data_IF_538458685819
#
_entry.id   IF_538458685819
#
_cell.length_a   1.000
_cell.length_b   1.000
_cell.length_c   1.000
_cell.angle_alpha   90.00
_cell.angle_beta   90.00
_cell.angle_gamma   90.00
#
_symmetry.space_group_name_H-M   'P 1'
#
loop_
_entity.id
_entity.type
_entity.pdbx_description
1 polymer ?
#
# COMPACT_ATOMS: atom_id res chain seq x y z
N UNK A 1 19.27 35.66 -28.00
CA UNK A 1 19.87 34.95 -26.72
C UNK A 1 21.36 36.27 -26.43
N UNK A 2 21.57 35.86 -24.86
CA UNK A 2 23.00 36.71 -24.73
C UNK A 2 24.06 35.88 -24.36
N UNK A 3 25.02 36.52 -24.35
CA UNK A 3 26.79 35.18 -24.32
C UNK A 3 26.73 34.31 -23.41
N UNK A 4 25.90 34.78 -22.06
CA UNK A 4 25.48 33.97 -20.94
C UNK A 4 25.04 32.58 -21.31
N UNK A 5 23.85 32.94 -21.89
CA UNK A 5 22.82 31.34 -22.60
C UNK A 5 23.68 31.22 -23.30
N UNK A 6 23.81 31.47 -23.97
CA UNK A 6 24.58 30.79 -25.16
C UNK A 6 25.63 29.73 -24.96
N UNK A 7 26.63 30.22 -24.12
CA UNK A 7 27.47 29.05 -22.98
C UNK A 7 27.21 28.14 -22.12
N UNK A 8 25.78 28.72 -21.33
CA UNK A 8 24.95 27.69 -20.79
C UNK A 8 24.64 26.22 -21.67
N UNK A 9 23.91 26.93 -23.06
CA UNK A 9 23.09 25.82 -23.96
C UNK A 9 24.05 24.69 -24.46
N UNK A 10 25.31 25.61 -24.60
CA UNK A 10 26.74 24.88 -24.85
C UNK A 10 27.14 23.75 -24.50
N UNK A 11 27.31 24.38 -22.76
CA UNK A 11 27.60 23.13 -21.55
C UNK A 11 26.54 22.23 -21.57
N UNK A 12 25.63 22.27 -21.69
CA UNK A 12 24.21 21.65 -21.17
C UNK A 12 24.37 20.60 -22.58
N UNK A 13 24.21 20.96 -23.68
CA UNK A 13 24.40 19.95 -24.74
C UNK A 13 25.62 18.98 -25.04
N UNK A 14 26.81 19.36 -24.42
CA UNK A 14 28.23 18.74 -24.13
C UNK A 14 27.63 18.00 -23.14
N UNK A 15 26.88 18.03 -21.95
CA UNK A 15 27.21 17.25 -20.75
C UNK A 15 25.55 16.15 -21.64
N UNK A 16 24.86 16.46 -22.45
CA UNK A 16 23.82 15.48 -23.12
C UNK A 16 24.73 14.36 -24.31
N UNK A 17 25.85 14.88 -24.82
CA UNK A 17 26.38 14.30 -25.60
C UNK A 17 27.41 13.26 -24.76
N UNK A 18 27.84 13.30 -24.44
CA UNK A 18 28.46 12.68 -22.80
C UNK A 18 27.99 11.56 -21.86
N UNK A 19 26.55 11.58 -22.05
CA UNK A 19 25.37 11.21 -21.70
C UNK A 19 25.25 10.92 -20.54
N UNK A 20 25.73 12.39 -19.84
CA UNK A 20 25.37 12.96 -18.24
C UNK A 20 24.43 13.41 -17.82
N UNK A 21 23.29 12.91 -18.09
CA UNK A 21 21.92 13.65 -18.29
C UNK A 21 21.30 14.15 -17.24
N UNK A 22 21.88 13.63 -15.92
CA UNK A 22 21.79 14.18 -14.79
C UNK A 22 22.50 15.58 -14.29
N UNK A 23 23.69 15.34 -14.68
CA UNK A 23 24.35 16.85 -14.50
C UNK A 23 23.73 18.25 -15.48
N UNK A 24 23.19 17.54 -16.88
CA UNK A 24 22.68 18.45 -17.83
C UNK A 24 21.37 18.93 -17.22
N UNK A 25 20.25 18.23 -16.71
CA UNK A 25 19.02 18.19 -16.08
C UNK A 25 19.54 19.13 -14.40
N UNK A 26 20.54 19.04 -13.80
CA UNK A 26 20.65 19.99 -12.55
C UNK A 26 21.22 21.20 -12.95
N UNK A 27 21.45 21.20 -14.16
CA UNK A 27 22.11 22.77 -14.69
C UNK A 27 20.67 24.03 -15.12
N UNK A 28 20.16 22.85 -15.49
CA UNK A 28 18.95 22.96 -16.31
C UNK A 28 17.51 23.59 -15.09
N UNK A 29 17.76 22.89 -14.52
CA UNK A 29 17.04 22.98 -12.61
C UNK A 29 17.21 24.78 -12.40
N UNK A 30 18.31 24.74 -12.18
CA UNK A 30 19.38 25.71 -11.18
C UNK A 30 18.92 27.00 -12.64
N UNK A 31 19.13 26.96 -13.81
CA UNK A 31 18.69 28.26 -14.43
C UNK A 31 17.05 28.51 -14.50
N UNK A 32 16.21 27.73 -14.96
CA UNK A 32 14.78 27.79 -14.80
C UNK A 32 14.41 28.30 -13.32
N UNK A 33 14.77 27.92 -12.56
CA UNK A 33 14.75 28.78 -11.03
C UNK A 33 15.11 30.61 -10.67
N UNK A 34 16.17 30.53 -11.78
CA UNK A 34 16.16 31.96 -11.97
C UNK A 34 14.94 33.15 -12.01
N UNK A 35 14.75 34.24 -10.98
CA UNK A 35 13.67 35.46 -11.58
C UNK A 35 13.27 35.60 -12.52
N UNK A 36 14.17 35.52 -13.99
CA UNK A 36 13.90 36.30 -14.98
C UNK A 36 15.34 35.20 -15.98
N UNK A 37 14.71 34.68 -16.77
CA UNK A 37 14.89 33.87 -18.17
C UNK A 37 14.90 34.20 -19.54
N UNK A 38 15.14 34.72 -19.98
CA UNK A 38 14.93 35.15 -21.63
C UNK A 38 14.28 34.08 -22.56
N UNK A 39 13.16 34.32 -23.10
CA UNK A 39 11.73 33.53 -23.71
C UNK A 39 12.94 32.36 -24.57
N UNK A 40 13.67 33.09 -25.55
CA UNK A 40 14.69 32.20 -26.37
C UNK A 40 15.54 31.20 -25.85
N UNK A 41 16.23 31.44 -24.56
CA UNK A 41 16.49 30.39 -23.48
C UNK A 41 15.81 29.41 -22.62
N UNK A 42 14.65 30.18 -22.78
CA UNK A 42 13.59 29.37 -22.18
C UNK A 42 12.86 28.16 -22.35
N UNK A 43 12.86 28.17 -23.72
CA UNK A 43 12.17 27.42 -24.91
C UNK A 43 13.31 26.29 -24.74
N UNK A 44 14.12 27.06 -25.02
CA UNK A 44 15.96 25.85 -24.97
C UNK A 44 16.16 25.07 -23.99
N UNK A 45 15.81 25.56 -22.82
CA UNK A 45 16.06 24.68 -21.43
C UNK A 45 14.78 23.84 -21.30
N UNK A 46 13.43 24.11 -21.63
CA UNK A 46 12.39 23.07 -21.40
C UNK A 46 12.60 22.58 -22.57
N UNK A 47 13.28 22.59 -23.97
CA UNK A 47 13.34 21.22 -24.90
C UNK A 47 14.42 20.34 -24.15
N UNK A 48 15.62 20.66 -23.72
CA UNK A 48 16.84 20.03 -22.76
C UNK A 48 16.41 19.28 -21.69
N UNK A 49 15.43 19.86 -21.15
CA UNK A 49 14.74 19.10 -19.83
C UNK A 49 14.13 17.85 -20.17
N UNK A 50 12.94 18.12 -21.37
CA UNK A 50 12.18 16.97 -21.49
C UNK A 50 13.12 15.59 -22.17
N UNK A 51 13.77 16.43 -23.17
CA UNK A 51 15.30 15.17 -24.04
C UNK A 51 15.76 14.45 -22.42
N UNK A 52 16.08 15.13 -21.47
CA UNK A 52 16.99 14.26 -20.25
C UNK A 52 15.72 13.51 -19.55
N UNK A 53 14.67 14.29 -19.59
CA UNK A 53 13.85 13.45 -18.46
C UNK A 53 13.57 11.93 -18.90
N UNK A 54 13.53 11.29 -20.13
CA UNK A 54 13.37 9.55 -19.94
C UNK A 54 14.91 8.63 -19.26
N UNK A 55 15.97 9.42 -19.61
CA UNK A 55 17.23 9.04 -19.16
C UNK A 55 17.06 9.05 -17.26
N UNK A 56 16.81 9.81 -16.87
CA UNK A 56 16.65 9.95 -15.54
C UNK A 56 15.44 9.08 -14.66
N UNK A 57 14.30 8.88 -15.64
CA UNK A 57 13.64 7.81 -15.08
C UNK A 57 14.08 6.78 -15.22
N UNK A 58 14.93 6.25 -16.21
CA UNK A 58 15.18 4.54 -16.62
C UNK A 58 16.65 4.64 -15.62
N UNK A 59 17.28 5.66 -15.27
CA UNK A 59 18.79 5.43 -14.05
C UNK A 59 17.68 5.20 -13.07
N UNK A 60 16.90 6.02 -12.38
CA UNK A 60 16.12 5.82 -11.27
C UNK A 60 15.11 4.53 -10.93
N UNK A 61 14.72 4.02 -12.24
CA UNK A 61 14.17 2.32 -12.28
C UNK A 61 15.02 1.20 -11.96
N UNK A 62 16.30 1.52 -12.37
CA UNK A 62 16.91 0.65 -12.30
C UNK A 62 17.73 0.05 -10.92
N UNK A 63 18.17 1.92 -10.43
CA UNK A 63 18.92 1.92 -9.14
C UNK A 63 17.48 1.05 -8.18
N UNK A 64 16.67 1.41 -8.43
CA UNK A 64 14.99 1.25 -7.48
C UNK A 64 15.19 -0.07 -7.34
N UNK A 65 15.45 -1.05 -8.36
CA UNK A 65 15.38 -2.42 -8.66
C UNK A 65 16.17 -3.27 -7.77
N UNK A 66 17.70 -2.64 -8.21
CA UNK A 66 19.01 -3.23 -7.30
C UNK A 66 18.84 -3.44 -6.01
N UNK A 67 18.04 -1.97 -5.56
CA UNK A 67 18.13 -1.85 -4.17
C UNK A 67 16.96 -2.89 -3.35
N UNK A 68 15.79 -2.67 -4.49
CA UNK A 68 14.50 -3.49 -3.82
C UNK A 68 15.15 -5.17 -3.80
N UNK A 69 15.97 -5.66 -4.43
CA UNK A 69 16.61 -7.24 -4.29
C UNK A 69 17.30 -7.31 -2.94
N UNK A 70 18.19 -5.92 -2.73
CA UNK A 70 18.80 -6.19 -1.69
C UNK A 70 17.74 -6.28 -0.08
N UNK A 71 16.48 -5.17 -0.40
CA UNK A 71 15.65 -5.31 0.67
C UNK A 71 14.58 -6.56 1.06
N UNK A 72 14.38 -7.27 -0.48
CA UNK A 72 13.58 -8.62 -0.44
C UNK A 72 14.36 -9.70 0.72
N UNK A 73 15.96 -9.59 0.54
CA UNK A 73 16.87 -11.03 1.21
C UNK A 73 16.96 -10.23 2.68
N UNK A 74 16.72 -9.01 2.93
CA UNK A 74 16.67 -8.33 4.13
C UNK A 74 16.23 -8.66 5.17
N UNK A 75 16.67 -7.50 6.41
CA UNK A 75 16.02 -7.69 7.60
C UNK A 75 14.38 -8.03 7.63
N UNK A 76 13.72 -7.78 8.70
CA UNK A 76 11.91 -8.12 8.53
C UNK A 76 11.89 -6.33 8.22
N UNK A 77 12.57 -5.55 8.89
CA UNK A 77 11.92 -3.74 8.71
C UNK A 77 12.43 -3.50 7.32
N UNK A 78 13.45 -4.49 6.62
CA UNK A 78 14.34 -3.95 4.72
C UNK A 78 12.59 -4.56 3.70
N UNK A 79 12.69 -6.04 4.52
CA UNK A 79 10.89 -6.37 3.11
C UNK A 79 10.25 -5.66 3.82
N UNK A 80 9.54 -5.28 4.70
CA UNK A 80 7.90 -4.48 5.04
C UNK A 80 8.81 -2.96 4.12
N UNK A 81 9.55 -2.46 4.34
CA UNK A 81 10.17 -1.29 3.25
C UNK A 81 10.40 -1.80 1.66
N UNK A 82 10.74 -3.07 1.25
CA UNK A 82 10.63 -3.25 -0.20
C UNK A 82 8.86 -3.37 -0.53
N UNK A 83 8.22 -3.35 0.52
CA UNK A 83 6.55 -3.79 0.08
C UNK A 83 6.04 -1.97 -0.56
N UNK A 84 6.85 -1.44 0.53
CA UNK A 84 6.50 0.28 0.28
C UNK A 84 7.00 0.61 -1.49
N UNK A 85 8.04 -0.47 -1.80
CA UNK A 85 8.44 0.06 -3.24
C UNK A 85 7.84 -0.74 -3.89
N UNK A 86 7.22 -1.55 -4.07
CA UNK A 86 6.78 -2.51 -4.92
C UNK A 86 5.21 -2.14 -5.27
N UNK A 87 4.29 -1.53 -3.94
CA UNK A 87 3.51 -0.48 -4.20
C UNK A 87 3.83 0.48 -5.21
N UNK A 88 4.50 1.16 -5.74
CA UNK A 88 4.51 2.55 -6.32
C UNK A 88 5.48 1.40 -7.62
N UNK A 89 5.26 -0.22 -8.11
CA UNK A 89 6.28 0.02 -9.07
C UNK A 89 5.36 -1.12 -10.23
N UNK A 90 5.95 -1.27 -11.43
CA UNK A 90 4.60 -2.37 -11.94
C UNK A 90 5.03 -3.52 -11.59
N UNK A 91 4.48 -4.30 -10.61
CA UNK A 91 4.30 -6.19 -10.16
C UNK A 91 4.21 -7.05 -11.27
N UNK A 92 3.86 -6.65 -12.65
CA UNK A 92 4.12 -7.98 -13.50
C UNK A 92 5.42 -7.97 -13.91
N UNK A 93 6.28 -7.15 -13.87
CA UNK A 93 7.64 -7.19 -13.77
C UNK A 93 9.02 -7.65 -12.73
N UNK A 94 7.74 -8.09 -11.65
CA UNK A 94 8.63 -8.15 -9.91
C UNK A 94 8.24 -9.18 -9.67
N UNK A 95 7.13 -9.99 -10.41
CA UNK A 95 7.17 -11.83 -10.10
C UNK A 95 7.80 -12.01 -8.54
N UNK A 96 9.18 -12.48 -9.13
CA UNK A 96 10.04 -13.25 -8.45
C UNK A 96 9.86 -12.46 -6.54
N UNK A 97 10.28 -11.16 -6.90
CA UNK A 97 10.86 -10.89 -5.66
C UNK A 97 9.72 -10.89 -4.99
N UNK A 98 8.25 -10.55 -5.66
CA UNK A 98 7.15 -10.65 -5.04
C UNK A 98 6.60 -12.37 -4.12
N UNK A 99 7.03 -12.94 -4.96
CA UNK A 99 6.81 -14.45 -4.93
C UNK A 99 7.77 -14.63 -3.28
N UNK A 100 8.88 -14.43 -3.56
CA UNK A 100 9.65 -14.35 -2.21
C UNK A 100 9.61 -13.94 -1.19
N UNK A 101 8.72 -12.79 -1.11
CA UNK A 101 7.71 -11.45 0.15
C UNK A 101 7.05 -12.93 0.44
N UNK A 102 6.46 -13.45 -0.33
CA UNK A 102 5.14 -14.03 0.32
C UNK A 102 5.80 -15.24 0.89
N UNK A 103 6.80 -15.84 0.68
CA UNK A 103 7.00 -17.10 1.24
C UNK A 103 7.77 -16.83 2.55
N UNK A 104 8.30 -15.70 2.60
CA UNK A 104 9.02 -14.89 3.49
C UNK A 104 8.64 -14.95 5.13
N UNK A 105 8.69 -15.09 6.07
CA UNK A 105 8.78 -14.91 7.36
C UNK A 105 8.18 -13.21 7.52
N UNK A 106 7.54 -12.77 6.57
CA UNK A 106 6.46 -11.23 7.19
C UNK A 106 5.44 -11.87 7.74
N UNK A 107 4.85 -11.17 8.40
CA UNK A 107 3.36 -11.08 8.82
C UNK A 107 2.61 -11.16 7.96
N UNK A 108 1.27 -11.68 8.39
CA UNK A 108 0.44 -12.16 7.45
C UNK A 108 -0.27 -10.79 6.74
N UNK A 109 -0.15 -9.63 7.74
CA UNK A 109 -1.12 -8.13 7.04
C UNK A 109 -0.26 -7.49 5.84
N UNK A 110 1.07 -7.50 6.23
CA UNK A 110 1.81 -6.97 5.50
C UNK A 110 2.40 -7.92 3.98
N UNK A 111 2.04 -9.50 3.99
CA UNK A 111 1.47 -10.29 3.15
C UNK A 111 -0.03 -9.68 2.41
N UNK A 112 -0.99 -9.46 2.93
CA UNK A 112 -2.19 -9.03 2.84
C UNK A 112 -1.92 -7.63 1.67
N UNK A 113 -1.20 -6.95 2.56
CA UNK A 113 -1.13 -5.65 1.55
C UNK A 113 -0.08 -5.83 0.52
N UNK A 114 0.69 -6.45 0.21
CA UNK A 114 1.26 -6.76 -0.94
C UNK A 114 -0.05 -7.44 -1.94
N UNK A 115 -0.80 -8.25 -1.42
CA UNK A 115 -1.58 -8.83 -1.98
C UNK A 115 -2.77 -8.20 -2.85
N UNK A 116 -3.08 -7.26 -2.03
CA UNK A 116 -3.84 -5.74 -2.58
C UNK A 116 -3.82 -5.28 -3.83
N UNK A 117 -1.94 -4.78 -3.22
CA UNK A 117 -1.59 -3.88 -4.46
C UNK A 117 -1.25 -5.00 -5.94
N UNK A 118 -1.23 -6.50 -5.54
CA UNK A 118 -1.15 -7.59 -7.30
C UNK A 118 -2.71 -7.22 -7.31
N UNK A 119 -4.00 -7.43 -6.40
CA UNK A 119 -5.25 -7.54 -6.77
C UNK A 119 -5.77 -6.03 -7.54
N UNK A 120 -5.01 -4.98 -7.38
CA UNK A 120 -5.13 -3.36 -7.85
C UNK A 120 -4.74 -3.55 -9.46
N UNK A 121 -3.36 -3.62 -9.32
CA UNK A 121 -3.02 -4.06 -10.67
C UNK A 121 -3.66 -5.47 -11.90
N UNK A 122 -4.47 -5.64 -11.46
CA UNK A 122 -4.95 -7.30 -12.21
C UNK A 122 -4.00 -7.90 -12.29
N UNK A 123 -3.19 -8.55 -11.51
CA UNK A 123 -2.15 -9.57 -12.20
C UNK A 123 -3.30 -11.03 -12.10
N UNK A 124 -2.80 -11.49 -13.37
CA UNK A 124 -3.28 -12.90 -13.63
C UNK A 124 -2.80 -14.41 -13.53
N UNK A 125 -1.03 -13.76 -12.95
CA UNK A 125 0.24 -15.03 -12.79
C UNK A 125 -0.65 -15.28 -11.56
N UNK A 126 -0.49 -16.86 -11.30
CA UNK A 126 -0.30 -17.52 -10.22
C UNK A 126 0.63 -17.28 -9.14
N UNK A 127 -0.16 -16.73 -7.74
CA UNK A 127 1.08 -17.12 -6.76
C UNK A 127 0.95 -18.08 -5.66
N UNK A 128 2.00 -18.55 -5.12
CA UNK A 128 1.75 -19.34 -3.48
C UNK A 128 1.78 -18.04 -2.20
N UNK A 129 0.97 -19.13 -1.54
CA UNK A 129 1.16 -18.91 0.20
C UNK A 129 1.21 -19.77 1.07
N UNK A 130 1.78 -19.70 2.13
CA UNK A 130 1.54 -20.64 3.33
C UNK A 130 1.15 -19.94 4.22
N UNK A 131 -0.50 -20.47 4.60
CA UNK A 131 -0.97 -19.98 5.45
C UNK A 131 -1.86 -20.71 6.53
N UNK A 132 -1.50 -20.65 7.71
CA UNK A 132 -1.90 -21.73 8.84
C UNK A 132 -1.78 -23.10 8.39
N UNK A 133 -0.43 -23.18 7.59
CA UNK A 133 0.19 -24.32 7.84
C UNK A 133 -0.06 -24.81 5.82
N UNK A 134 -1.35 -24.76 5.78
CA UNK A 134 -1.66 -25.07 3.86
C UNK A 134 -0.97 -23.91 3.28
N UNK A 135 -0.33 -24.89 1.72
CA UNK A 135 -0.12 -23.89 0.76
C UNK A 135 -1.35 -24.06 -0.31
N UNK A 136 -1.28 -22.35 -0.13
CA UNK A 136 -2.37 -21.78 -1.07
C UNK A 136 -2.15 -20.99 -2.50
N UNK A 137 -2.15 -21.37 -3.36
CA UNK A 137 -2.16 -21.04 -4.64
C UNK A 137 -3.18 -20.16 -5.39
N UNK A 138 -3.23 -18.83 -5.53
CA UNK A 138 -4.23 -17.91 -5.74
C UNK A 138 -3.71 -16.85 -7.12
N UNK A 139 -5.20 -16.86 -7.87
CA UNK A 139 -4.86 -15.34 -8.60
C UNK A 139 -5.31 -14.09 -8.37
N UNK A 140 -4.32 -13.21 -8.09
CA UNK A 140 -4.86 -11.42 -7.81
C UNK A 140 -5.80 -11.08 -8.14
N UNK A 141 -6.08 -10.85 -9.44
CA UNK A 141 -7.20 -10.93 -10.31
C UNK A 141 -8.62 -11.41 -10.03
N UNK A 142 -8.87 -12.57 -9.64
CA UNK A 142 -9.39 -13.30 -9.13
C UNK A 142 -10.13 -13.36 -7.39
N UNK A 143 -9.55 -12.48 -7.00
CA UNK A 143 -9.60 -12.14 -5.49
C UNK A 143 -10.82 -11.04 -5.43
N UNK A 144 -11.76 -10.99 -4.89
CA UNK A 144 -12.80 -10.41 -4.66
C UNK A 144 -12.77 -9.10 -3.75
N UNK A 145 -12.44 -7.43 -4.50
CA UNK A 145 -11.95 -6.44 -3.27
C UNK A 145 -12.46 -6.46 -2.28
N UNK A 146 -12.12 -5.42 -1.72
CA UNK A 146 -13.07 -5.20 -0.28
C UNK A 146 -14.24 -4.26 -0.66
N UNK A 147 -14.31 -3.21 -1.80
CA UNK A 147 -15.53 -2.81 -2.11
C UNK A 147 -16.66 -3.41 -2.46
N UNK A 148 -16.31 -4.51 -3.36
CA UNK A 148 -16.96 -5.04 -3.82
C UNK A 148 -17.58 -6.55 -2.51
N UNK A 149 -17.37 -6.71 -1.59
CA UNK A 149 -17.35 -7.84 -0.69
C UNK A 149 -18.54 -6.95 0.15
N UNK A 150 -19.80 -7.79 0.57
CA UNK A 150 -20.80 -7.03 0.98
C UNK A 150 -20.97 -7.59 2.45
N UNK A 151 -19.94 -8.70 3.18
CA UNK A 151 -20.18 -8.41 4.33
C UNK A 151 -19.23 -7.48 5.13
N UNK A 152 -18.41 -7.02 4.35
CA UNK A 152 -17.33 -5.66 5.02
C UNK A 152 -18.23 -4.10 4.75
N UNK A 153 -19.00 -4.42 3.61
CA UNK A 153 -19.61 -3.15 3.21
C UNK A 153 -20.82 -3.12 4.34
N UNK A 154 -21.76 -3.93 4.68
CA UNK A 154 -22.71 -4.29 5.53
C UNK A 154 -22.53 -4.24 7.01
N UNK A 155 -20.80 -4.75 7.50
CA UNK A 155 -20.41 -4.35 8.73
C UNK A 155 -20.20 -2.97 8.62
N UNK A 156 -19.37 -1.95 7.80
CA UNK A 156 -19.09 -0.77 7.84
C UNK A 156 -20.41 0.51 7.75
N UNK A 157 -21.33 0.10 7.32
CA UNK A 157 -22.38 0.37 7.51
C UNK A 157 -23.20 0.45 9.03
N UNK A 158 -22.61 -0.70 9.65
CA UNK A 158 -23.31 -0.98 11.14
C UNK A 158 -22.55 0.18 12.04
N UNK A 159 -21.13 0.27 11.38
CA UNK A 159 -20.53 1.01 12.74
C UNK A 159 -20.70 2.42 12.67
N UNK A 160 -21.34 2.83 10.96
CA UNK A 160 -21.49 4.15 10.83
C UNK A 160 -22.79 4.43 11.67
N UNK A 161 -23.98 3.58 11.71
CA UNK A 161 -25.34 3.23 12.13
C UNK A 161 -25.33 3.76 13.62
N UNK A 162 -23.92 2.99 14.30
CA UNK A 162 -24.13 2.76 15.81
C UNK A 162 -23.77 3.95 16.42
N UNK A 163 -22.62 4.62 15.63
CA UNK A 163 -21.63 5.80 16.59
C UNK A 163 -21.65 7.12 16.17
N UNK A 164 -22.03 7.11 14.94
CA UNK A 164 -22.22 8.52 13.81
C UNK A 164 -22.33 9.77 14.67
N UNK A 165 -23.52 9.58 15.68
CA UNK A 165 -24.17 10.40 16.67
C UNK A 165 -23.42 10.77 18.32
N UNK A 166 -23.01 9.42 17.79
CA UNK A 166 -22.78 9.28 19.85
C UNK A 166 -21.04 9.31 20.09
N UNK A 167 -20.06 8.53 19.05
CA UNK A 167 -18.56 8.53 19.26
C UNK A 167 -18.28 8.72 17.60
N UNK A 168 -17.61 9.34 17.00
CA UNK A 168 -17.21 9.17 15.76
C UNK A 168 -15.58 8.25 15.58
N UNK A 169 -15.19 8.44 16.84
CA UNK A 169 -13.81 7.92 16.80
C UNK A 169 -13.70 6.78 17.05
N UNK A 170 -14.79 5.60 17.47
CA UNK A 170 -15.27 4.52 17.34
C UNK A 170 -15.70 4.30 16.12
N UNK A 171 -16.15 4.57 15.00
CA UNK A 171 -15.84 4.09 13.80
C UNK A 171 -14.50 4.17 13.29
N UNK A 172 -14.24 4.73 13.38
CA UNK A 172 -12.18 4.58 12.84
C UNK A 172 -11.54 3.80 13.52
N UNK A 173 -11.74 3.42 14.80
CA UNK A 173 -10.88 2.28 15.32
C UNK A 173 -12.02 0.55 14.85
N UNK A 174 -12.86 0.78 14.74
CA UNK A 174 -13.63 -0.76 13.69
C UNK A 174 -13.63 -0.97 12.49
N UNK A 175 -13.53 0.68 11.87
CA UNK A 175 -13.13 0.67 10.26
C UNK A 175 -11.32 -0.03 10.19
N UNK A 176 -10.35 0.38 11.27
CA UNK A 176 -8.72 0.20 10.85
C UNK A 176 -9.00 -1.11 11.39
N UNK A 177 -9.54 -1.95 12.07
CA UNK A 177 -9.60 -3.30 12.68
C UNK A 177 -10.22 -4.21 11.54
N UNK A 178 -11.47 -3.83 11.17
CA UNK A 178 -11.84 -4.31 9.90
C UNK A 178 -10.95 -4.32 8.71
N UNK A 179 -10.13 -3.53 8.25
CA UNK A 179 -8.99 -3.55 7.44
C UNK A 179 -8.32 -4.55 7.50
N UNK A 180 -7.45 -4.21 9.18
CA UNK A 180 -6.43 -4.90 9.49
C UNK A 180 -7.23 -6.57 9.50
N UNK A 181 -7.80 -6.63 9.71
CA UNK A 181 -8.74 -8.12 9.64
C UNK A 181 -9.05 -8.97 7.90
N UNK A 182 -8.97 -7.87 7.08
CA UNK A 182 -9.13 -8.20 6.07
C UNK A 182 -7.71 -8.31 5.62
N UNK A 183 -6.62 -7.69 5.56
CA UNK A 183 -5.02 -7.58 5.25
C UNK A 183 -4.87 -9.29 5.94
N UNK A 184 -5.10 -9.07 6.53
CA UNK A 184 -4.83 -10.42 7.65
C UNK A 184 -4.89 -11.59 6.73
N UNK A 185 -6.55 -11.58 6.64
CA UNK A 185 -6.92 -12.82 6.04
C UNK A 185 -6.66 -13.30 4.59
N UNK A 186 -6.27 -12.25 3.58
CA UNK A 186 -6.04 -12.43 2.17
C UNK A 186 -5.03 -13.91 2.07
N UNK A 187 -5.17 -14.27 0.95
CA UNK A 187 -6.20 -13.95 0.07
C UNK A 187 -7.78 -14.25 0.22
N UNK A 188 -8.19 -14.75 1.36
CA UNK A 188 -9.35 -15.12 1.71
C UNK A 188 -10.22 -13.96 2.05
N UNK A 189 -11.71 -13.99 0.96
CA UNK A 189 -12.62 -12.70 0.92
C UNK A 189 -13.68 -12.91 2.23
N UNK A 190 -14.64 -11.88 2.82
CA UNK A 190 -15.32 -12.07 3.98
C UNK A 190 -16.67 -12.26 3.58
N UNK A 191 -17.05 -12.81 2.54
CA UNK A 191 -18.20 -12.64 1.74
C UNK A 191 -19.20 -13.69 2.19
N UNK A 192 -18.46 -14.77 3.06
CA UNK A 192 -19.31 -15.85 3.47
C UNK A 192 -19.73 -15.53 5.14
N UNK A 193 -19.28 -14.30 5.73
CA UNK A 193 -19.56 -13.99 7.42
C UNK A 193 -21.00 -13.05 7.35
N UNK A 194 -21.41 -13.36 8.28
CA UNK A 194 -22.34 -12.98 8.48
C UNK A 194 -22.19 -11.23 9.56
N UNK A 195 -22.50 -10.19 8.53
CA UNK A 195 -22.15 -9.14 8.64
C UNK A 195 -22.78 -8.48 9.76
N UNK A 196 -23.42 -8.86 10.43
CA UNK A 196 -23.96 -8.32 12.49
C UNK A 196 -22.41 -9.21 13.05
N UNK A 197 -22.68 -10.76 12.77
CA UNK A 197 -21.37 -11.02 13.92
C UNK A 197 -20.14 -10.60 13.70
N UNK A 198 -19.53 -10.41 13.01
CA UNK A 198 -18.47 -9.85 12.05
C UNK A 198 -18.25 -8.15 12.78
N UNK A 199 -19.27 -7.27 12.31
CA UNK A 199 -19.14 -6.08 13.20
C UNK A 199 -19.21 -6.11 14.30
N UNK A 200 -20.32 -6.83 15.29
CA UNK A 200 -20.34 -6.88 16.90
C UNK A 200 -19.00 -7.55 17.20
N UNK A 201 -18.52 -8.66 16.70
CA UNK A 201 -16.82 -8.86 17.36
C UNK A 201 -15.74 -7.81 17.12
N UNK A 202 -15.93 -7.42 15.90
CA UNK A 202 -14.64 -6.12 15.81
C UNK A 202 -15.14 -5.22 17.01
N UNK A 203 -16.51 -4.83 17.49
CA UNK A 203 -16.67 -3.48 18.22
C UNK A 203 -16.50 -4.01 19.37
N UNK A 204 -16.64 -5.34 20.01
CA UNK A 204 -15.97 -6.08 20.78
C UNK A 204 -14.84 -5.66 21.11
N UNK A 205 -13.82 -6.36 20.60
CA UNK A 205 -12.74 -5.92 20.82
C UNK A 205 -11.78 -4.60 20.46
N UNK A 206 -12.62 -3.64 20.02
CA UNK A 206 -12.37 -2.28 20.29
C UNK A 206 -12.54 -1.70 21.48
N UNK A 207 -13.68 -2.20 22.38
CA UNK A 207 -13.78 -1.64 23.57
C UNK A 207 -13.10 -2.27 24.39
N UNK A 208 -12.64 -3.48 24.02
CA UNK A 208 -11.32 -4.65 24.77
C UNK A 208 -10.23 -3.71 25.07
N UNK A 209 -9.71 -2.93 23.96
CA UNK A 209 -8.64 -2.32 23.27
C UNK A 209 -9.00 -1.41 24.07
N UNK A 210 -9.89 -0.31 23.98
CA UNK A 210 -9.75 1.09 24.86
C UNK A 210 -10.30 0.84 26.26
N UNK A 211 -10.39 -0.61 27.22
CA UNK A 211 -10.47 -0.78 28.04
C UNK A 211 -11.84 -0.17 28.87
N UNK A 212 -12.94 -0.44 28.23
CA UNK A 212 -14.19 -0.07 28.00
C UNK A 212 -15.11 -1.18 28.29
N UNK A 213 -14.45 -2.30 28.67
CA UNK A 213 -15.25 -3.99 28.47
C UNK A 213 -16.57 -4.10 29.24
N UNK A 214 -16.61 -2.89 30.67
CA UNK A 214 -17.25 -2.42 31.53
C UNK A 214 -18.86 -1.74 30.72
N UNK A 215 -18.94 -1.09 29.80
CA UNK A 215 -19.68 -0.58 28.77
C UNK A 215 -20.09 -1.31 27.41
N UNK A 216 -19.63 -2.51 27.47
CA UNK A 216 -19.81 -3.79 26.64
C UNK A 216 -21.53 -3.86 26.37
N UNK A 217 -21.75 -4.35 27.65
CA UNK A 217 -23.26 -5.26 27.97
C UNK A 217 -24.48 -3.97 27.68
N UNK A 218 -23.95 -2.55 28.18
CA UNK A 218 -24.85 -1.63 27.57
C UNK A 218 -24.93 -1.45 26.67
N UNK A 219 -23.71 -1.68 25.52
CA UNK A 219 -23.97 -1.62 23.81
C UNK A 219 -24.73 -2.50 23.18
N UNK A 220 -24.46 -3.81 23.49
CA UNK A 220 -25.11 -4.96 23.12
C UNK A 220 -26.68 -4.96 23.47
N UNK A 221 -26.85 -4.11 24.56
CA UNK A 221 -28.79 -4.10 25.22
C UNK A 221 -28.99 -3.17 23.75
N UNK A 222 -28.07 -1.78 23.81
CA UNK A 222 -28.77 -0.62 23.14
C UNK A 222 -28.69 -0.90 21.66
N UNK A 223 -28.05 -1.87 21.04
CA UNK A 223 -28.26 -1.68 19.35
C UNK A 223 -28.85 -3.21 19.72
N UNK A 224 -29.49 -3.86 20.52
CA UNK A 224 -30.09 -5.53 20.01
C UNK A 224 -29.30 -6.61 19.49
N UNK A 225 -28.44 -6.30 20.35
CA UNK A 225 -27.30 -7.73 19.87
C UNK A 225 -26.70 -8.77 20.63
N UNK A 226 -28.00 -8.74 21.65
CA UNK A 226 -28.15 -10.05 22.65
C UNK A 226 -28.29 -11.21 21.97
N UNK A 227 -28.90 -11.57 20.80
CA UNK A 227 -28.89 -12.89 20.21
C UNK A 227 -28.03 -13.14 18.79
N UNK A 228 -27.31 -12.19 18.58
CA UNK A 228 -25.93 -12.18 17.25
C UNK A 228 -25.02 -13.17 17.84
N UNK A 229 -24.38 -13.94 17.98
CA UNK A 229 -23.39 -14.59 18.07
C UNK A 229 -22.01 -13.94 18.20
N UNK A 230 -20.89 -13.82 19.06
CA UNK A 230 -18.89 -13.64 18.67
C UNK A 230 -18.95 -14.77 17.79
N UNK A 231 -18.42 -13.94 17.19
CA UNK A 231 -17.00 -14.73 16.06
C UNK A 231 -16.16 -14.86 16.83
N UNK A 232 -15.29 -16.00 16.54
CA UNK A 232 -13.33 -15.35 16.78
C UNK A 232 -13.44 -14.93 15.95
N UNK A 233 -12.26 -13.96 16.02
CA UNK A 233 -11.75 -13.28 14.17
C UNK A 233 -9.91 -13.49 14.56
N UNK A 234 -9.65 -14.14 13.68
CA UNK A 234 -8.36 -14.57 13.20
C UNK A 234 -6.91 -13.62 13.81
N UNK A 235 -7.40 -12.42 13.89
CA UNK A 235 -6.00 -11.29 14.53
C UNK A 235 -6.40 -11.22 16.24
N UNK A 236 -7.20 -12.08 16.69
CA UNK A 236 -7.42 -12.29 18.22
C UNK A 236 -6.13 -13.24 18.46
N UNK A 237 -5.79 -14.18 17.46
CA UNK A 237 -4.77 -15.16 17.91
C UNK A 237 -3.49 -14.92 17.69
N UNK A 238 -3.45 -13.25 17.05
CA UNK A 238 -1.53 -12.80 17.06
C UNK A 238 -0.92 -12.61 18.85
N UNK A 239 -2.01 -12.30 19.71
CA UNK A 239 -1.08 -12.55 21.38
C UNK A 239 -0.36 -13.84 21.90
N UNK A 240 -0.72 -15.27 21.13
CA UNK A 240 -0.72 -16.34 21.92
C UNK A 240 0.62 -17.06 21.25
N UNK A 241 1.22 -16.85 20.19
CA UNK A 241 1.89 -16.97 19.05
C UNK A 241 3.53 -15.86 19.96
N UNK A 242 3.36 -15.64 21.00
CA UNK A 242 4.74 -15.14 21.24
C UNK A 242 5.24 -15.45 22.58
N UNK A 243 4.96 -16.23 23.17
CA UNK A 243 5.27 -17.01 24.57
C UNK A 243 6.31 -18.19 24.14
#
# INVERSE_FOLDING_TARGET
>A
MNAYYHSLIEEIKKEIDEKSYAQAYELICQELNMPYVPEDALELLEYYKFECKPYLEQKSKSMDFNKLQDYVHGTLEQKIYAISILENMNLRMCHDEVQELLDSDLPDEYKGTLIEALMEQKIDDPFNLIKSGLNITFIPSAILPMEQDQSINEASSLFESWFTNENPTMIQFCMSLLMQLVLYERPFDQENKDPYQLAKSICRLVYDAMQKSDEWPGFVKKQGLERIEDIELSIEKRGENND
#
